data_IF_535304441947
#
_entry.id   IF_535304441947
#
_cell.length_a   1.000
_cell.length_b   1.000
_cell.length_c   1.000
_cell.angle_alpha   90.00
_cell.angle_beta   90.00
_cell.angle_gamma   90.00
#
_symmetry.space_group_name_H-M   'P 1'
#
loop_
_entity.id
_entity.type
_entity.pdbx_description
1 polymer ?
#
# COMPACT_ATOMS: atom_id res chain seq x y z
N UNK A 1 1.38 -18.09 -31.57
CA UNK A 1 1.49 -16.98 -31.80
C UNK A 1 2.87 -16.61 -32.45
N UNK A 2 3.05 -16.26 -33.85
CA UNK A 2 4.84 -15.67 -33.96
C UNK A 2 4.49 -14.69 -33.60
N UNK A 3 5.53 -14.47 -32.64
CA UNK A 3 5.99 -13.17 -31.97
C UNK A 3 7.13 -12.41 -32.85
N UNK A 4 6.26 -11.16 -33.27
CA UNK A 4 7.25 -10.33 -34.74
C UNK A 4 8.61 -9.64 -33.37
N UNK A 5 9.75 -10.09 -33.75
CA UNK A 5 10.66 -9.92 -33.46
C UNK A 5 11.24 -8.39 -32.56
N UNK A 6 10.37 -7.26 -34.07
CA UNK A 6 10.33 -6.10 -33.97
C UNK A 6 9.30 -5.55 -32.54
N UNK A 7 8.02 -6.03 -32.03
CA UNK A 7 7.47 -6.15 -30.98
C UNK A 7 8.27 -6.64 -29.82
N UNK A 8 9.25 -7.25 -29.94
CA UNK A 8 9.99 -7.73 -28.58
C UNK A 8 10.54 -6.84 -28.49
N UNK A 9 11.52 -6.55 -29.08
CA UNK A 9 12.38 -5.05 -29.62
C UNK A 9 11.72 -4.08 -28.60
N UNK A 10 10.97 -3.51 -29.04
CA UNK A 10 9.69 -2.34 -28.44
C UNK A 10 9.61 -2.90 -27.19
N UNK A 11 9.43 -4.35 -26.72
CA UNK A 11 8.83 -4.28 -25.12
C UNK A 11 10.05 -4.03 -24.29
N UNK A 12 11.35 -4.53 -24.80
CA UNK A 12 12.23 -4.50 -24.01
C UNK A 12 12.83 -2.95 -24.28
N UNK A 13 12.54 -2.16 -25.11
CA UNK A 13 13.04 -0.90 -25.13
C UNK A 13 12.33 0.19 -23.93
N UNK A 14 11.32 -0.49 -24.15
CA UNK A 14 10.05 0.28 -23.29
C UNK A 14 10.24 0.04 -21.45
N UNK A 15 10.65 -1.37 -21.10
CA UNK A 15 11.00 -1.63 -20.03
C UNK A 15 12.65 -1.56 -19.49
N UNK A 16 13.87 -0.86 -20.34
CA UNK A 16 14.59 -0.56 -19.95
C UNK A 16 14.77 0.98 -19.54
N UNK A 17 13.36 2.00 -20.60
CA UNK A 17 13.32 3.29 -20.14
C UNK A 17 12.70 3.16 -18.82
N UNK A 18 11.16 2.70 -18.95
CA UNK A 18 10.81 2.48 -17.31
C UNK A 18 11.83 2.33 -16.31
N UNK A 19 12.60 1.24 -16.62
CA UNK A 19 13.52 1.32 -15.43
C UNK A 19 14.76 1.80 -15.02
N UNK A 20 15.12 3.33 -16.21
CA UNK A 20 16.02 3.76 -15.84
C UNK A 20 15.03 4.99 -15.34
N UNK A 21 14.01 5.79 -15.72
CA UNK A 21 13.29 5.98 -14.90
C UNK A 21 12.64 6.16 -13.24
N UNK A 22 12.64 4.73 -13.17
CA UNK A 22 12.59 4.45 -11.66
C UNK A 22 13.85 4.76 -10.56
N UNK A 23 15.03 4.27 -11.74
CA UNK A 23 16.11 3.89 -10.91
C UNK A 23 16.57 5.69 -10.69
N UNK A 24 16.36 6.63 -11.39
CA UNK A 24 16.46 7.75 -11.24
C UNK A 24 15.51 8.79 -10.18
N UNK A 25 14.03 8.36 -9.90
CA UNK A 25 13.20 8.60 -8.50
C UNK A 25 13.74 7.87 -7.36
N UNK A 26 14.27 6.50 -7.68
CA UNK A 26 15.01 6.35 -6.17
C UNK A 26 16.23 7.19 -5.85
N UNK A 27 16.85 7.38 -6.79
CA UNK A 27 18.29 8.20 -6.61
C UNK A 27 17.94 9.56 -6.29
N UNK A 28 16.72 10.21 -6.30
CA UNK A 28 16.29 11.25 -6.07
C UNK A 28 15.95 11.26 -4.40
N UNK A 29 15.10 10.23 -4.09
CA UNK A 29 14.68 10.18 -2.70
C UNK A 29 14.87 8.74 -2.90
N UNK A 30 15.53 8.10 -1.65
CA UNK A 30 15.67 7.14 -1.46
C UNK A 30 14.81 6.32 -0.43
N UNK A 31 13.78 7.39 0.33
CA UNK A 31 13.14 6.62 0.90
C UNK A 31 11.79 6.07 0.13
N UNK A 32 11.45 6.29 -1.08
CA UNK A 32 10.67 5.94 -2.17
C UNK A 32 11.28 4.26 -2.06
N UNK A 33 12.42 3.97 -1.97
CA UNK A 33 12.79 2.38 -2.34
C UNK A 33 11.91 1.60 -1.39
N UNK A 34 11.76 0.35 -2.26
CA UNK A 34 10.61 -0.98 -1.57
C UNK A 34 9.26 -0.47 -1.35
N UNK A 35 8.65 -1.24 -0.61
CA UNK A 35 7.28 -1.32 0.13
C UNK A 35 6.93 0.69 0.35
N UNK A 36 7.58 1.12 1.48
CA UNK A 36 7.20 1.92 2.16
C UNK A 36 7.28 2.17 3.50
N UNK A 37 6.60 0.76 3.99
CA UNK A 37 5.63 0.67 5.19
C UNK A 37 7.04 0.81 6.34
N UNK A 38 8.43 0.46 6.19
CA UNK A 38 9.65 0.76 7.17
C UNK A 38 9.89 1.73 6.94
N UNK A 39 9.92 3.02 6.11
CA UNK A 39 9.88 4.09 6.50
C UNK A 39 8.70 4.81 6.87
N UNK A 40 7.70 4.86 6.94
CA UNK A 40 6.50 5.19 7.50
C UNK A 40 6.44 4.94 8.95
N UNK A 41 7.04 3.72 9.18
CA UNK A 41 7.08 3.17 10.61
C UNK A 41 8.02 3.96 11.35
N UNK A 42 9.20 4.16 10.39
CA UNK A 42 10.30 4.61 10.58
C UNK A 42 9.95 6.20 11.57
N UNK A 43 9.55 6.60 10.56
CA UNK A 43 8.75 8.32 10.95
C UNK A 43 7.99 8.23 12.08
N UNK A 44 6.82 7.25 12.25
CA UNK A 44 6.08 7.37 13.35
C UNK A 44 6.79 6.78 14.88
N UNK A 45 7.52 5.86 14.61
CA UNK A 45 8.73 5.97 16.11
C UNK A 45 10.19 7.12 16.15
N UNK A 46 9.98 8.22 15.49
CA UNK A 46 10.80 9.27 15.23
C UNK A 46 12.35 8.37 15.14
N UNK A 47 12.46 7.59 14.28
CA UNK A 47 13.75 7.35 14.07
C UNK A 47 14.42 7.40 12.79
N UNK A 48 13.10 7.93 12.09
CA UNK A 48 13.64 8.80 10.51
C UNK A 48 12.73 10.14 10.17
N UNK A 49 13.87 10.98 9.19
CA UNK A 49 12.83 12.36 8.77
C UNK A 49 12.58 12.30 7.63
N UNK A 50 11.94 12.30 6.74
CA UNK A 50 10.97 11.90 5.55
C UNK A 50 10.92 13.67 4.86
N UNK A 51 10.72 13.67 3.54
CA UNK A 51 10.29 14.57 2.78
C UNK A 51 9.33 14.13 2.08
N UNK A 52 8.03 14.49 2.95
CA UNK A 52 7.02 13.95 2.63
C UNK A 52 6.36 14.65 0.85
N UNK A 53 6.57 15.71 0.87
CA UNK A 53 6.64 16.29 -0.64
C UNK A 53 7.02 15.13 -1.62
N UNK A 54 8.41 15.21 -1.54
CA UNK A 54 9.39 14.62 -2.40
C UNK A 54 8.63 13.34 -2.36
N UNK A 55 8.40 12.44 -1.30
CA UNK A 55 8.21 10.81 -1.43
C UNK A 55 6.61 10.91 -2.39
N UNK A 56 5.60 11.53 -1.73
CA UNK A 56 4.27 11.58 -2.57
C UNK A 56 4.56 11.55 -4.34
N UNK A 57 5.40 12.33 -4.13
CA UNK A 57 5.58 12.50 -6.36
C UNK A 57 6.61 11.68 -6.58
N UNK A 58 7.45 11.84 -6.00
CA UNK A 58 8.46 10.72 -6.87
C UNK A 58 8.15 9.02 -6.93
N UNK A 59 7.21 8.36 -5.45
CA UNK A 59 6.84 7.05 -5.37
C UNK A 59 5.59 7.32 -5.93
N UNK A 60 4.63 8.15 -6.59
CA UNK A 60 3.24 8.18 -7.54
C UNK A 60 4.11 8.32 -9.22
N UNK A 61 4.94 9.08 -9.36
CA UNK A 61 5.25 8.91 -11.10
C UNK A 61 6.33 7.51 -10.79
N UNK A 62 6.78 7.08 -9.91
CA UNK A 62 7.58 5.71 -10.04
C UNK A 62 6.94 4.43 -9.89
N UNK A 63 5.92 4.90 -9.09
CA UNK A 63 4.96 3.40 -9.06
C UNK A 63 3.79 3.34 -10.23
N UNK A 64 3.46 4.22 -10.69
CA UNK A 64 2.42 4.23 -11.88
C UNK A 64 3.87 3.67 -13.10
N UNK A 65 4.97 4.36 -13.26
CA UNK A 65 5.57 4.01 -14.25
C UNK A 65 5.95 2.44 -14.52
N UNK A 66 6.59 1.78 -13.09
CA UNK A 66 6.45 0.63 -12.77
C UNK A 66 5.60 -0.10 -12.86
N UNK A 67 3.75 0.09 -12.54
CA UNK A 67 3.20 -0.84 -12.67
C UNK A 67 2.67 -0.87 -14.48
N UNK A 68 2.75 0.49 -15.05
CA UNK A 68 2.68 0.35 -16.62
C UNK A 68 3.61 -0.52 -17.49
N UNK A 69 4.74 -0.46 -17.19
CA UNK A 69 5.84 -1.30 -17.96
C UNK A 69 5.54 -3.02 -17.59
N UNK A 70 4.33 -3.37 -16.62
CA UNK A 70 3.99 -4.57 -16.42
C UNK A 70 4.92 -5.37 -15.71
N UNK A 71 5.44 -4.97 -14.39
CA UNK A 71 6.16 -4.91 -13.40
C UNK A 71 5.76 -5.61 -11.96
N UNK A 72 5.74 -6.66 -11.63
CA UNK A 72 4.94 -7.24 -10.48
C UNK A 72 5.57 -6.64 -9.26
N UNK A 73 5.11 -5.47 -9.38
CA UNK A 73 4.74 -4.67 -7.84
C UNK A 73 3.86 -4.15 -7.50
N UNK A 74 3.35 -4.74 -5.96
CA UNK A 74 2.29 -4.49 -5.02
C UNK A 74 1.82 -3.24 -4.82
N UNK A 75 0.75 -2.84 -4.70
CA UNK A 75 0.39 -1.38 -5.03
C UNK A 75 -0.10 -1.18 -3.22
N UNK A 76 0.02 -2.02 -2.73
CA UNK A 76 -0.06 -1.92 -1.29
C UNK A 76 0.76 -1.08 -0.37
N UNK A 77 1.97 -1.67 -0.41
CA UNK A 77 3.43 -0.23 0.15
C UNK A 77 2.77 0.91 -0.81
N UNK A 78 2.99 1.33 -1.48
CA UNK A 78 2.65 2.76 -2.31
C UNK A 78 2.22 3.51 -2.18
N UNK A 79 0.60 2.53 -1.80
CA UNK A 79 -1.05 3.54 -1.49
C UNK A 79 -0.72 3.80 0.18
N UNK A 80 -0.02 3.03 1.30
CA UNK A 80 0.37 3.28 2.34
C UNK A 80 1.32 4.49 2.39
N UNK A 81 2.25 4.43 2.01
CA UNK A 81 3.46 5.35 2.16
C UNK A 81 2.49 6.84 1.17
N UNK A 82 1.58 6.77 0.29
CA UNK A 82 0.93 8.03 -0.42
C UNK A 82 0.39 8.33 0.57
N UNK A 83 -0.82 7.69 1.25
CA UNK A 83 -1.35 7.98 2.19
C UNK A 83 -0.37 8.74 3.30
N UNK A 84 0.28 8.15 3.98
CA UNK A 84 0.73 8.78 5.15
C UNK A 84 1.45 10.05 4.92
N UNK A 85 2.36 9.95 4.05
CA UNK A 85 2.44 11.21 3.21
C UNK A 85 1.77 12.49 2.98
N UNK A 86 0.27 12.06 2.74
CA UNK A 86 -0.26 13.43 2.35
C UNK A 86 -1.27 13.63 4.00
N UNK A 87 -1.51 12.74 4.74
CA UNK A 87 -1.55 12.86 6.34
C UNK A 87 -0.26 13.81 6.89
N UNK A 88 0.83 13.65 6.82
CA UNK A 88 2.11 14.32 7.32
C UNK A 88 2.08 15.54 6.77
N UNK A 89 1.55 16.10 5.32
CA UNK A 89 2.23 17.04 4.82
C UNK A 89 0.31 18.04 5.31
N UNK A 90 -0.66 17.36 5.54
CA UNK A 90 -1.73 17.98 5.94
C UNK A 90 -1.40 18.55 7.91
N UNK A 91 -1.02 17.63 8.35
CA UNK A 91 -0.14 17.78 9.94
C UNK A 91 0.65 19.04 10.02
N UNK A 92 1.30 18.74 8.92
CA UNK A 92 2.21 20.44 8.64
C UNK A 92 1.83 21.83 8.61
N UNK A 93 0.79 21.57 7.47
CA UNK A 93 -0.30 22.52 7.07
C UNK A 93 -0.73 22.99 8.18
N UNK A 94 -1.04 22.52 8.71
CA UNK A 94 -2.24 22.39 10.00
C UNK A 94 -1.75 23.00 11.39
N UNK A 95 -0.46 22.74 11.09
CA UNK A 95 0.38 23.45 12.36
C UNK A 95 0.33 22.89 13.92
N UNK A 96 -0.29 21.56 13.02
CA UNK A 96 -0.24 20.72 14.43
C UNK A 96 1.09 19.77 15.04
N UNK A 97 0.72 19.23 16.69
CA UNK A 97 2.08 19.28 17.01
C UNK A 97 2.36 17.68 17.04
N UNK A 98 3.80 17.44 17.16
CA UNK A 98 4.07 16.19 16.76
C UNK A 98 3.83 14.78 16.89
N UNK A 99 2.83 14.83 18.19
CA UNK A 99 1.78 13.71 18.45
C UNK A 99 0.36 13.42 17.71
N UNK A 100 0.23 14.53 17.26
CA UNK A 100 -1.08 14.48 16.51
C UNK A 100 -0.10 14.53 15.37
N UNK A 101 0.25 14.62 14.81
CA UNK A 101 1.50 14.63 13.40
C UNK A 101 1.21 13.01 13.09
N UNK A 102 1.84 12.22 14.14
CA UNK A 102 2.00 10.24 14.37
C UNK A 102 0.54 10.00 14.32
N UNK A 103 -0.38 10.59 14.23
CA UNK A 103 -2.08 10.16 14.09
C UNK A 103 -2.60 10.33 12.87
N UNK A 104 -2.25 11.31 12.11
CA UNK A 104 -2.84 12.34 11.27
C UNK A 104 -1.88 11.08 9.82
N UNK A 105 -0.78 10.62 10.14
CA UNK A 105 0.00 9.95 9.35
C UNK A 105 -0.34 8.86 9.20
N UNK A 106 -0.78 8.16 10.56
CA UNK A 106 -1.62 6.51 10.52
C UNK A 106 -2.48 6.22 9.85
N UNK A 107 -3.43 7.17 9.95
CA UNK A 107 -4.80 7.57 9.02
C UNK A 107 -4.45 8.07 7.83
N UNK A 108 -3.55 8.42 7.21
CA UNK A 108 -3.09 8.78 5.70
C UNK A 108 -2.48 7.36 5.68
N UNK A 109 -1.98 6.37 6.48
CA UNK A 109 -1.72 5.11 5.70
C UNK A 109 -3.15 4.13 5.66
N UNK A 110 -3.73 4.20 7.13
CA UNK A 110 -4.71 3.48 6.71
C UNK A 110 -5.81 4.03 5.88
N UNK A 111 -6.30 5.16 5.34
CA UNK A 111 -6.69 5.82 3.92
C UNK A 111 -6.35 4.79 2.90
N UNK A 112 -4.90 5.04 2.72
CA UNK A 112 -4.11 4.25 1.24
C UNK A 112 -4.51 3.08 0.99
N UNK A 113 -4.32 2.33 2.47
CA UNK A 113 -4.83 1.05 2.44
C UNK A 113 -6.32 0.50 1.67
N UNK A 114 -6.92 1.14 2.92
CA UNK A 114 -8.34 1.12 2.94
C UNK A 114 -9.00 1.25 1.11
N UNK A 115 -8.37 2.28 0.06
CA UNK A 115 -8.89 2.82 -0.58
C UNK A 115 -7.77 1.92 -2.08
N UNK A 116 -6.64 1.01 -1.77
CA UNK A 116 -5.99 -0.05 -2.50
C UNK A 116 -7.30 -0.92 -2.58
N UNK A 117 -7.79 -1.91 -1.21
CA UNK A 117 -8.49 -2.67 -1.42
C UNK A 117 -9.89 -3.17 -0.93
N UNK A 118 -10.18 -1.77 -1.14
CA UNK A 118 -11.81 -1.78 -0.79
C UNK A 118 -11.76 -2.19 0.64
N UNK A 119 -11.37 -2.36 1.67
CA UNK A 119 -11.17 -3.08 2.71
C UNK A 119 -10.78 -1.69 4.13
N UNK A 120 -11.85 -0.85 4.24
CA UNK A 120 -11.70 0.22 5.37
C UNK A 120 -11.14 -0.64 6.57
N UNK A 121 -11.53 -1.88 7.30
CA UNK A 121 -11.45 -2.65 8.51
C UNK A 121 -10.09 -3.03 8.09
N UNK A 122 -9.75 -3.65 7.06
CA UNK A 122 -7.99 -3.71 7.07
C UNK A 122 -7.28 -3.01 6.80
N UNK A 123 -7.56 -1.80 6.30
CA UNK A 123 -7.05 -0.84 6.48
C UNK A 123 -6.70 -0.29 7.81
N UNK A 124 -7.80 -0.15 8.46
CA UNK A 124 -7.27 0.00 9.84
C UNK A 124 -6.74 -0.70 11.17
N UNK A 125 -6.69 -2.11 10.96
CA UNK A 125 -5.92 -3.10 11.34
C UNK A 125 -4.80 -2.88 11.36
N UNK A 126 -4.05 -2.84 10.34
CA UNK A 126 -2.79 -2.65 9.47
C UNK A 126 -2.14 -1.74 9.76
N UNK A 127 -3.28 -0.31 9.85
CA UNK A 127 -2.26 0.86 10.77
C UNK A 127 -2.03 0.90 12.10
N UNK A 128 -2.83 -0.20 12.69
CA UNK A 128 -2.75 0.13 14.33
C UNK A 128 -1.75 -1.22 14.28
N UNK A 129 -1.93 -1.86 14.02
CA UNK A 129 -0.80 -3.09 14.33
C UNK A 129 1.00 -3.03 13.75
N UNK A 130 0.87 -2.69 12.04
CA UNK A 130 2.13 -1.96 11.64
C UNK A 130 2.59 -1.11 12.01
N UNK A 131 1.77 0.02 11.44
CA UNK A 131 2.39 1.58 11.48
C UNK A 131 2.59 1.85 12.96
N UNK A 132 1.51 2.13 13.63
CA UNK A 132 1.51 3.04 14.71
C UNK A 132 1.98 1.86 16.32
N UNK A 133 1.61 0.04 16.02
CA UNK A 133 1.79 -0.59 17.07
C UNK A 133 1.78 -0.03 18.65
N UNK A 134 1.10 1.09 19.02
CA UNK A 134 -0.30 1.04 20.06
C UNK A 134 -1.38 1.18 19.42
N UNK A 135 -2.47 0.73 20.54
CA UNK A 135 -3.57 0.69 20.73
C UNK A 135 -3.82 2.34 20.92
N UNK A 136 -4.59 2.72 20.88
CA UNK A 136 -5.16 4.22 21.26
C UNK A 136 -6.26 4.09 20.54
N UNK A 137 -7.66 4.53 21.77
CA UNK A 137 -9.10 4.94 20.88
C UNK A 137 -9.14 6.29 20.02
N UNK A 138 -8.47 7.02 20.19
CA UNK A 138 -8.14 8.02 19.19
C UNK A 138 -7.50 7.89 18.01
N UNK A 139 -6.34 7.13 17.71
CA UNK A 139 -5.46 6.42 16.73
C UNK A 139 -6.85 5.52 15.68
N UNK A 140 -7.30 4.94 16.98
CA UNK A 140 -8.46 3.83 16.32
C UNK A 140 -9.53 4.68 15.19
N UNK A 141 -10.12 5.64 16.07
CA UNK A 141 -10.97 6.42 15.49
C UNK A 141 -10.73 7.43 14.15
N UNK A 142 -9.79 7.90 14.22
CA UNK A 142 -8.90 8.98 13.02
C UNK A 142 -9.35 8.06 12.20
N UNK A 143 -8.26 6.34 12.04
CA UNK A 143 -8.09 5.75 11.06
C UNK A 143 -9.08 5.23 10.35
N UNK A 144 -10.54 4.72 11.39
CA UNK A 144 -11.68 4.30 11.12
C UNK A 144 -11.96 5.72 10.09
N UNK A 145 -12.07 6.92 10.64
CA UNK A 145 -13.08 7.80 9.59
C UNK A 145 -12.34 8.11 8.66
N UNK A 146 -10.96 8.00 8.45
CA UNK A 146 -9.91 8.49 7.19
C UNK A 146 -10.75 7.09 6.48
N UNK A 147 -10.08 6.28 6.60
CA UNK A 147 -10.34 4.59 5.99
C UNK A 147 -11.89 4.52 5.36
N UNK A 148 -12.73 4.93 5.84
CA UNK A 148 -14.01 5.15 5.40
C UNK A 148 -14.35 5.99 4.43
N UNK A 149 -14.19 7.30 4.87
CA UNK A 149 -13.75 8.00 3.56
C UNK A 149 -13.24 7.85 2.24
N UNK A 150 -12.08 7.52 2.58
CA UNK A 150 -11.10 7.20 1.68
C UNK A 150 -11.76 5.71 0.61
N UNK A 151 -12.32 4.77 1.18
CA UNK A 151 -13.22 3.84 0.82
C UNK A 151 -14.20 4.11 0.08
N UNK A 152 -14.77 5.27 0.54
CA UNK A 152 -16.30 5.60 -0.14
C UNK A 152 -15.71 6.76 -1.52
N UNK A 153 -14.52 7.63 -1.43
CA UNK A 153 -14.28 8.29 -2.18
C UNK A 153 -13.90 7.40 -3.11
N UNK A 154 -12.95 6.07 -3.15
CA UNK A 154 -12.59 5.23 -4.45
C UNK A 154 -13.86 4.70 -5.05
N UNK A 155 -15.01 3.99 -3.94
CA UNK A 155 -15.77 4.00 -4.85
C UNK A 155 -16.80 4.56 -5.57
N UNK A 156 -16.75 5.72 -5.16
CA UNK A 156 -17.35 6.52 -6.27
C UNK A 156 -16.67 7.03 -7.11
N UNK A 157 -15.25 7.12 -7.34
CA UNK A 157 -14.80 7.52 -8.50
C UNK A 157 -14.24 6.03 -9.28
N UNK A 158 -13.99 5.09 -8.68
CA UNK A 158 -13.59 3.57 -9.43
C UNK A 158 -14.60 2.93 -10.23
N UNK A 159 -15.83 2.99 -9.04
CA UNK A 159 -17.19 1.72 -9.08
C UNK A 159 -17.02 0.59 -8.02
N UNK A 160 -18.06 -0.12 -7.73
CA UNK A 160 -17.87 -1.18 -6.79
C UNK A 160 -17.56 -2.28 -7.21
N UNK A 161 -16.38 -2.32 -7.48
CA UNK A 161 -15.49 -3.95 -7.82
C UNK A 161 -14.59 -4.27 -6.66
N UNK A 162 -14.70 -5.06 -6.34
CA UNK A 162 -13.69 -5.89 -5.47
C UNK A 162 -12.50 -5.75 -5.98
N UNK A 163 -11.67 -6.10 -5.36
CA UNK A 163 -9.83 -5.66 -5.48
C UNK A 163 -9.34 -6.70 -6.03
N UNK A 164 -10.02 -7.94 -5.40
CA UNK A 164 -10.00 -9.72 -5.68
C UNK A 164 -11.70 -9.85 -6.39
N UNK A 165 -11.64 -10.11 -7.46
CA UNK A 165 -12.58 -10.98 -7.51
C UNK A 165 -12.66 -12.05 -8.23
N UNK A 166 -13.48 -12.66 -7.06
CA UNK A 166 -13.73 -14.32 -6.82
C UNK A 166 -14.85 -14.88 -7.78
N UNK A 167 -14.74 -14.90 -9.37
CA UNK A 167 -15.78 -15.69 -9.98
C UNK A 167 -16.72 -17.12 -9.49
N UNK A 168 -17.71 -16.57 -9.15
CA UNK A 168 -18.09 -18.43 -9.21
C UNK A 168 -17.47 -19.39 -8.45
N UNK A 169 -17.42 -18.95 -7.00
CA UNK A 169 -16.75 -20.59 -6.23
C UNK A 169 -18.17 -20.73 -5.62
N UNK A 170 -18.84 -21.96 -6.17
CA UNK A 170 -19.46 -22.92 -5.33
C UNK A 170 -19.16 -22.79 -3.65
N UNK A 171 -20.51 -22.98 -3.16
CA UNK A 171 -20.42 -23.04 -1.36
C UNK A 171 -19.59 -24.56 -1.09
N UNK A 172 -18.39 -24.19 -0.44
CA UNK A 172 -17.66 -25.30 0.04
C UNK A 172 -18.70 -26.12 0.99
N UNK A 173 -19.03 -27.64 0.67
CA UNK A 173 -19.49 -28.24 1.74
C UNK A 173 -18.86 -28.18 2.66
N UNK A 174 -19.63 -28.07 3.68
CA UNK A 174 -19.27 -28.54 5.35
C UNK A 174 -18.65 -29.61 5.67
N UNK A 175 -18.51 -30.91 5.20
CA UNK A 175 -18.13 -32.05 5.09
C UNK A 175 -16.25 -31.83 4.63
N UNK A 176 -15.63 -30.38 3.94
CA UNK A 176 -14.12 -29.96 3.42
C UNK A 176 -14.05 -29.22 4.18
N UNK A 177 -14.46 -28.51 5.33
CA UNK A 177 -14.09 -27.46 6.43
C UNK A 177 -12.43 -28.04 7.11
N UNK A 178 -12.66 -29.17 6.91
CA UNK A 178 -11.53 -29.38 8.14
C UNK A 178 -9.97 -29.37 7.04
N UNK A 179 -10.31 -29.34 5.57
CA UNK A 179 -8.97 -29.04 4.60
C UNK A 179 -9.03 -27.69 5.07
N UNK A 180 -9.41 -26.75 5.76
CA UNK A 180 -9.27 -25.69 5.77
C UNK A 180 -8.10 -25.63 6.63
N UNK A 181 -7.93 -26.32 8.01
CA UNK A 181 -7.31 -26.47 9.01
C UNK A 181 -5.54 -26.84 8.54
N UNK A 182 -5.73 -27.90 7.53
CA UNK A 182 -4.54 -28.21 6.64
C UNK A 182 -4.07 -27.39 6.08
N UNK A 183 -4.67 -26.33 5.37
CA UNK A 183 -4.18 -25.40 4.57
C UNK A 183 -3.47 -24.53 5.59
N UNK A 184 -4.69 -24.46 6.55
CA UNK A 184 -3.64 -23.38 7.33
C UNK A 184 -2.45 -23.67 8.38
N UNK A 185 -2.15 -25.24 8.64
CA UNK A 185 -0.89 -25.29 8.99
C UNK A 185 -0.04 -25.05 7.71
N UNK A 186 0.26 -25.65 6.79
CA UNK A 186 1.00 -25.97 5.60
C UNK A 186 0.90 -24.25 5.13
N UNK A 187 0.00 -23.32 5.34
CA UNK A 187 0.60 -21.81 5.19
C UNK A 187 1.55 -21.23 6.19
N UNK A 188 1.41 -21.82 7.50
CA UNK A 188 1.90 -21.51 8.74
C UNK A 188 3.50 -21.96 8.44
N UNK A 189 3.42 -23.32 8.09
CA UNK A 189 5.01 -23.82 7.98
C UNK A 189 5.86 -23.15 6.85
N UNK A 190 4.96 -22.69 5.75
CA UNK A 190 5.37 -22.31 4.88
C UNK A 190 5.79 -20.81 5.19
N UNK A 191 5.59 -19.85 5.92
CA UNK A 191 5.50 -18.74 6.46
C UNK A 191 6.39 -18.71 6.81
N UNK A 192 7.39 -19.76 8.07
CA UNK A 192 8.28 -19.83 8.67
C UNK A 192 9.37 -20.32 7.95
N UNK A 193 9.57 -20.99 6.87
CA UNK A 193 10.43 -21.27 6.02
C UNK A 193 10.82 -19.98 5.27
N UNK A 194 10.07 -19.15 4.87
CA UNK A 194 10.22 -17.97 3.76
C UNK A 194 10.87 -17.16 5.33
N UNK A 195 10.84 -16.75 5.65
CA UNK A 195 10.76 -15.41 7.48
C UNK A 195 12.11 -16.34 7.76
#
# INVERSE_FOLDING_TARGET
>A
AKTNPLHMAGVFAMLIVAAVFVAFCVRKEPDISGSGIPQVEGVVTRRLKTNWLKVLIYKFFGGITALAAGLSVGREGPSIQMGAAVGAILSKKAGRMDHERKYLLTSGASAGLAAAFNAPLAGVMFALEEVHKNFSPVVLLSAMTSAVTADMVAKSVFGIVPALEFRTLSKMPLKYYWSLAILGVLMGLSSYVFN
#
